data_IF_253862476976
#
_entry.id   IF_253862476976
#
_cell.length_a   1.000
_cell.length_b   1.000
_cell.length_c   1.000
_cell.angle_alpha   90.00
_cell.angle_beta   90.00
_cell.angle_gamma   90.00
#
_symmetry.space_group_name_H-M   'P 1'
#
loop_
_entity.id
_entity.type
_entity.pdbx_description
1 polymer ?
#
# COMPACT_ATOMS: atom_id res chain seq x y z
N UNK A 1 2.00 -6.56 -11.01
CA UNK A 1 1.54 -7.03 -10.07
C UNK A 1 1.49 -5.79 -8.72
N UNK A 2 1.17 -6.70 -7.44
CA UNK A 2 0.48 -5.56 -6.62
C UNK A 2 1.16 -6.43 -5.17
N UNK A 3 1.49 -5.58 -4.14
CA UNK A 3 1.81 -5.84 -3.05
C UNK A 3 0.46 -5.45 -1.87
N UNK A 4 0.03 -6.03 -0.62
CA UNK A 4 -1.37 -5.49 -0.22
C UNK A 4 -0.12 -6.03 1.31
N UNK A 5 -0.32 -5.05 1.81
CA UNK A 5 0.40 -4.77 3.13
C UNK A 5 -0.78 -4.60 4.39
N UNK A 6 -1.15 -5.51 5.50
CA UNK A 6 -1.51 -5.19 6.77
C UNK A 6 -0.96 -4.63 7.73
N UNK A 7 -1.74 -3.66 8.55
CA UNK A 7 -0.29 -3.03 9.25
C UNK A 7 -1.56 -2.05 10.42
N UNK A 8 -1.13 -2.35 11.56
CA UNK A 8 -1.96 -1.49 12.90
C UNK A 8 -2.25 0.13 12.20
N UNK A 9 -3.00 0.23 12.75
CA UNK A 9 -3.89 2.18 12.15
C UNK A 9 -2.29 2.80 12.50
N UNK A 10 -1.89 2.75 13.96
CA UNK A 10 -0.93 3.65 14.16
C UNK A 10 0.27 3.37 13.66
N UNK A 11 0.72 2.68 12.59
CA UNK A 11 1.92 3.03 11.81
C UNK A 11 1.48 2.81 10.74
N UNK A 12 2.42 4.26 10.00
CA UNK A 12 2.50 4.50 8.70
C UNK A 12 3.66 3.71 8.04
N UNK A 13 3.29 3.88 6.69
CA UNK A 13 4.04 2.80 5.71
C UNK A 13 4.20 4.33 4.63
N UNK A 14 5.59 3.88 3.84
CA UNK A 14 5.79 5.22 3.07
C UNK A 14 4.67 5.02 1.73
N UNK A 15 5.33 6.04 1.31
CA UNK A 15 4.45 6.19 -0.09
C UNK A 15 4.75 5.47 -1.18
N UNK A 16 6.26 5.09 -0.89
CA UNK A 16 6.88 4.38 -2.10
C UNK A 16 7.51 3.70 -1.12
N UNK A 17 8.12 2.21 -2.07
CA UNK A 17 8.74 1.29 -1.38
C UNK A 17 9.46 0.93 -2.47
N UNK A 18 10.40 1.00 -2.95
CA UNK A 18 11.56 0.51 -4.10
C UNK A 18 10.63 1.03 -5.19
N UNK A 19 10.34 0.09 -6.11
CA UNK A 19 9.69 0.13 -7.45
C UNK A 19 8.36 0.53 -7.33
N UNK A 20 7.37 0.28 -6.04
CA UNK A 20 6.11 -0.15 -5.45
C UNK A 20 6.11 1.58 -5.24
N UNK A 21 4.63 2.10 -5.90
CA UNK A 21 3.95 3.01 -5.18
C UNK A 21 2.68 2.70 -4.49
N UNK A 22 2.57 3.72 -3.54
CA UNK A 22 1.49 3.19 -2.69
C UNK A 22 0.27 4.32 -3.38
N UNK A 23 -1.00 2.88 -3.81
CA UNK A 23 -2.06 3.08 -4.58
C UNK A 23 -3.21 3.68 -3.87
N UNK A 24 -3.62 2.63 -2.84
CA UNK A 24 -5.16 2.69 -1.98
C UNK A 24 -4.27 2.43 -0.63
N UNK A 25 -5.01 2.71 0.05
CA UNK A 25 -5.37 2.33 1.37
C UNK A 25 -6.58 2.62 1.97
N UNK A 26 -6.68 1.10 2.74
CA UNK A 26 -8.44 1.12 3.23
C UNK A 26 -8.63 0.63 4.64
N UNK A 27 -9.37 1.22 5.35
CA UNK A 27 -9.01 1.21 6.80
C UNK A 27 -10.41 0.12 7.38
N UNK A 28 -9.87 -1.01 8.20
CA UNK A 28 -10.87 -1.74 8.89
C UNK A 28 -10.37 -1.75 10.59
N UNK A 29 -11.51 -1.33 11.04
CA UNK A 29 -11.45 -0.85 12.79
C UNK A 29 -10.10 -0.44 13.08
N UNK A 30 -9.30 -0.99 13.72
CA UNK A 30 -7.77 -0.62 13.97
C UNK A 30 -6.95 -1.48 13.01
N UNK A 31 -7.07 -2.16 11.97
CA UNK A 31 -6.07 -2.26 11.29
C UNK A 31 -6.30 -1.57 9.46
N UNK A 32 -5.45 -1.85 9.01
CA UNK A 32 -5.34 -0.81 7.62
C UNK A 32 -4.78 -1.61 6.72
N UNK A 33 -5.20 -1.64 5.58
CA UNK A 33 -4.73 -2.30 4.73
C UNK A 33 -4.32 -1.47 3.62
N UNK A 34 -2.84 -1.09 3.13
CA UNK A 34 -2.09 -0.57 1.79
C UNK A 34 -1.81 -1.47 0.86
N UNK A 35 -2.35 -0.78 -0.27
CA UNK A 35 -2.22 -1.72 -1.75
C UNK A 35 -0.65 -1.03 -2.53
N UNK A 36 0.16 -1.66 -2.46
CA UNK A 36 1.02 -0.86 -3.54
C UNK A 36 1.00 -1.37 -5.09
N UNK A 37 1.43 -0.34 -6.25
CA UNK A 37 1.46 -1.21 -6.69
C UNK A 37 2.37 -0.67 -7.92
N UNK A 38 3.73 -1.61 -8.92
CA UNK A 38 4.62 -1.19 -9.37
C UNK A 38 4.43 0.25 -10.00
N UNK A 39 5.66 0.91 -9.81
CA UNK A 39 5.72 2.15 -10.61
C UNK A 39 5.46 2.29 -12.15
N UNK A 40 6.59 1.24 -12.78
CA UNK A 40 6.66 1.24 -14.02
C UNK A 40 5.53 0.11 -14.99
N UNK A 41 4.42 0.23 -14.37
CA UNK A 41 3.27 -0.11 -14.87
C UNK A 41 2.21 0.34 -15.09
N UNK A 42 1.82 0.45 -16.32
CA UNK A 42 0.64 1.72 -16.66
C UNK A 42 -0.33 1.74 -16.34
N UNK A 43 -0.64 1.09 -15.77
CA UNK A 43 -1.78 0.33 -15.09
C UNK A 43 -2.39 -0.47 -15.09
N UNK A 44 -3.32 -1.38 -14.15
CA UNK A 44 -3.59 -2.36 -14.39
C UNK A 44 -4.92 -2.58 -14.24
#
# INVERSE_FOLDING_TARGET
GRIVCEHPADEELPDTAGDFEKQRSYRYGKIYLTVYHRKDVTQE
#
